data_IF_597767767191
#
_entry.id   IF_597767767191
#
_cell.length_a   1.000
_cell.length_b   1.000
_cell.length_c   1.000
_cell.angle_alpha   90.00
_cell.angle_beta   90.00
_cell.angle_gamma   90.00
#
_symmetry.space_group_name_H-M   'P 1'
#
loop_
_entity.id
_entity.type
_entity.pdbx_description
1 polymer ?
#
# COMPACT_ATOMS: atom_id res chain seq x y z
N UNK A 1 16.32 -14.64 -28.68
CA UNK A 1 17.17 -15.57 -28.13
C UNK A 1 16.57 -16.52 -27.26
N UNK A 2 17.14 -17.11 -26.67
CA UNK A 2 16.27 -17.99 -24.93
C UNK A 2 17.58 -18.69 -24.60
N UNK A 3 17.01 -18.18 -23.03
CA UNK A 3 17.80 -18.94 -21.65
C UNK A 3 17.22 -19.40 -20.60
N UNK A 4 17.53 -19.84 -19.58
CA UNK A 4 17.23 -19.89 -18.71
C UNK A 4 17.97 -19.25 -17.50
N UNK A 5 17.37 -19.00 -16.41
CA UNK A 5 17.25 -17.92 -15.46
C UNK A 5 17.07 -18.52 -14.16
N UNK A 6 18.02 -18.25 -13.02
CA UNK A 6 17.40 -18.60 -11.97
C UNK A 6 17.00 -17.71 -10.97
N UNK A 7 15.59 -17.92 -10.70
CA UNK A 7 15.12 -16.24 -9.80
C UNK A 7 15.07 -16.87 -8.36
N UNK A 8 15.33 -15.95 -7.43
CA UNK A 8 14.98 -16.64 -6.29
C UNK A 8 13.76 -15.71 -5.84
N UNK A 9 13.03 -16.10 -4.79
CA UNK A 9 11.65 -16.09 -4.33
C UNK A 9 11.58 -15.80 -2.71
N UNK A 10 12.63 -14.72 -2.30
CA UNK A 10 13.26 -14.46 -1.48
C UNK A 10 11.66 -13.38 -0.33
N UNK A 11 11.26 -13.11 -1.32
CA UNK A 11 9.89 -12.65 -0.77
C UNK A 11 8.21 -13.65 -0.07
N UNK A 12 8.85 -14.81 -0.11
CA UNK A 12 8.10 -16.06 0.75
C UNK A 12 8.61 -16.05 1.59
N UNK A 13 7.39 -16.69 3.03
CA UNK A 13 8.35 -16.80 4.17
C UNK A 13 9.16 -18.00 3.87
N UNK A 14 9.05 -18.92 3.27
CA UNK A 14 10.55 -20.24 2.96
C UNK A 14 10.70 -19.79 1.72
N UNK A 15 11.84 -18.94 1.44
CA UNK A 15 12.76 -18.80 0.49
C UNK A 15 12.65 -20.15 -0.42
N UNK A 16 13.01 -20.01 -1.95
CA UNK A 16 13.16 -21.00 -2.60
C UNK A 16 13.69 -19.87 -4.51
N UNK A 17 13.98 -21.10 -4.84
CA UNK A 17 14.65 -20.94 -6.37
C UNK A 17 13.70 -21.73 -7.04
N UNK A 18 13.31 -20.73 -8.49
CA UNK A 18 12.80 -21.39 -9.68
C UNK A 18 13.70 -20.85 -10.73
N UNK A 19 13.60 -21.80 -11.45
CA UNK A 19 14.48 -21.83 -13.23
C UNK A 19 13.13 -21.44 -14.16
N UNK A 20 13.59 -20.10 -14.60
CA UNK A 20 12.63 -19.48 -15.63
C UNK A 20 13.34 -19.71 -16.60
N UNK A 21 12.23 -20.16 -17.68
CA UNK A 21 12.45 -19.86 -19.11
C UNK A 21 12.38 -18.30 -19.81
N UNK A 22 13.46 -18.02 -20.41
CA UNK A 22 13.19 -16.51 -21.32
C UNK A 22 13.44 -16.93 -22.64
N UNK A 23 12.24 -16.12 -23.04
CA UNK A 23 12.86 -15.99 -24.64
C UNK A 23 12.45 -14.15 -24.76
N UNK A 24 13.69 -13.53 -25.78
CA UNK A 24 13.34 -12.88 -26.26
C UNK A 24 13.23 -12.13 -27.50
N UNK A 25 12.79 -11.30 -28.18
CA UNK A 25 12.57 -10.66 -29.66
C UNK A 25 12.96 -9.14 -29.77
N UNK A 26 13.54 -8.81 -30.61
CA UNK A 26 13.49 -7.48 -31.41
C UNK A 26 13.35 -7.56 -32.68
N UNK A 27 11.99 -7.59 -32.63
CA UNK A 27 10.88 -7.63 -34.25
C UNK A 27 10.64 -6.38 -34.10
N UNK A 28 10.91 -5.17 -35.05
CA UNK A 28 10.40 -4.15 -35.75
C UNK A 28 10.75 -3.09 -34.31
N UNK A 29 11.55 -2.70 -33.49
CA UNK A 29 12.02 -1.71 -32.70
C UNK A 29 11.80 -1.96 -31.34
N UNK A 30 10.98 -3.34 -31.10
CA UNK A 30 10.06 -3.66 -29.89
C UNK A 30 10.52 -4.70 -29.46
N UNK A 31 11.62 -4.51 -28.19
CA UNK A 31 11.93 -5.64 -27.09
C UNK A 31 11.14 -6.02 -26.93
N UNK A 32 10.75 -7.70 -26.70
CA UNK A 32 9.90 -8.46 -26.64
C UNK A 32 10.22 -9.35 -25.84
N UNK A 33 9.72 -9.75 -24.33
CA UNK A 33 9.78 -11.17 -23.31
C UNK A 33 8.69 -11.58 -23.56
N UNK A 34 9.35 -13.25 -23.27
CA UNK A 34 8.26 -14.14 -22.71
C UNK A 34 8.88 -15.02 -21.37
N UNK A 35 8.64 -15.00 -20.91
CA UNK A 35 9.00 -15.84 -19.35
C UNK A 35 7.61 -16.82 -18.92
N UNK A 36 8.26 -17.94 -18.43
CA UNK A 36 7.42 -19.44 -17.69
C UNK A 36 8.55 -20.04 -17.45
N UNK A 37 7.80 -20.82 -16.16
CA UNK A 37 9.00 -21.84 -15.47
C UNK A 37 8.97 -22.81 -16.47
N UNK A 38 8.48 -23.36 -17.75
CA UNK A 38 8.44 -23.95 -18.36
C UNK A 38 7.96 -23.54 -19.64
N UNK A 39 8.46 -23.60 -20.56
CA UNK A 39 8.47 -23.37 -22.23
C UNK A 39 7.76 -25.27 -22.75
N UNK A 40 6.90 -25.03 -23.40
CA UNK A 40 6.40 -26.13 -24.21
C UNK A 40 7.84 -26.45 -25.64
N UNK A 41 8.04 -28.30 -25.67
CA UNK A 41 9.38 -28.30 -26.29
C UNK A 41 8.56 -27.75 -27.61
N UNK A 42 7.78 -27.97 -28.26
CA UNK A 42 7.16 -28.02 -29.47
C UNK A 42 7.77 -26.73 -30.27
N UNK A 43 8.08 -25.66 -29.51
CA UNK A 43 7.37 -24.18 -30.43
C UNK A 43 8.88 -23.73 -30.65
N UNK A 44 9.62 -23.71 -31.97
CA UNK A 44 10.67 -23.03 -31.93
C UNK A 44 11.00 -21.67 -32.07
N UNK A 45 9.83 -20.99 -32.54
CA UNK A 45 9.42 -19.98 -33.17
C UNK A 45 8.71 -18.96 -31.76
N UNK A 46 9.15 -17.45 -31.66
CA UNK A 46 9.01 -16.52 -30.59
C UNK A 46 7.29 -16.87 -30.59
N UNK A 47 6.37 -16.57 -31.64
CA UNK A 47 5.03 -16.06 -32.00
C UNK A 47 4.55 -17.42 -31.43
N UNK A 48 5.14 -18.72 -32.13
CA UNK A 48 4.69 -20.24 -31.58
C UNK A 48 4.58 -20.11 -30.34
N UNK A 49 5.87 -19.84 -29.62
CA UNK A 49 5.80 -19.61 -28.21
C UNK A 49 4.63 -18.86 -27.69
N UNK A 50 4.47 -18.09 -27.66
CA UNK A 50 3.85 -17.14 -27.35
C UNK A 50 2.25 -17.22 -27.28
N UNK A 51 1.89 -17.92 -28.44
CA UNK A 51 0.71 -18.77 -28.50
C UNK A 51 0.28 -19.84 -27.92
N UNK A 52 1.69 -20.46 -27.55
CA UNK A 52 1.74 -22.01 -27.28
C UNK A 52 1.48 -21.76 -25.51
N UNK A 53 2.01 -20.79 -25.02
CA UNK A 53 2.21 -20.52 -23.59
C UNK A 53 0.95 -19.67 -23.29
N UNK A 54 -0.12 -19.37 -24.14
CA UNK A 54 -1.72 -18.25 -24.39
C UNK A 54 -0.81 -17.03 -23.38
N UNK A 55 0.64 -16.59 -24.06
CA UNK A 55 0.98 -15.45 -23.38
C UNK A 55 1.32 -14.68 -24.32
N UNK A 56 0.72 -12.58 -23.87
CA UNK A 56 0.97 -11.73 -24.78
C UNK A 56 2.55 -11.71 -25.12
N UNK A 57 3.38 -11.21 -25.77
CA UNK A 57 4.51 -10.47 -25.63
C UNK A 57 4.51 -9.63 -25.26
N UNK A 58 5.29 -9.30 -23.94
CA UNK A 58 5.65 -7.86 -23.07
C UNK A 58 6.50 -6.95 -23.42
N UNK A 59 6.43 -5.73 -24.57
CA UNK A 59 7.03 -4.87 -24.30
C UNK A 59 7.73 -3.73 -23.34
N UNK A 60 9.18 -4.52 -23.33
CA UNK A 60 10.29 -3.63 -22.42
C UNK A 60 10.55 -2.65 -22.91
N UNK A 61 9.97 -2.10 -24.08
CA UNK A 61 10.59 -0.66 -24.69
C UNK A 61 9.04 0.00 -24.06
N UNK A 62 7.91 -0.11 -23.76
CA UNK A 62 6.61 0.65 -23.32
C UNK A 62 6.41 0.34 -21.91
N UNK A 63 5.04 1.17 -21.57
CA UNK A 63 4.97 1.31 -20.19
C UNK A 63 4.20 -0.27 -19.97
N UNK A 64 4.50 -0.63 -18.80
CA UNK A 64 4.11 -1.63 -18.12
C UNK A 64 2.94 -1.82 -17.55
N UNK A 65 1.86 -2.24 -18.25
CA UNK A 65 0.20 -2.03 -17.52
C UNK A 65 0.28 -3.00 -16.46
N UNK A 66 0.10 -2.97 -15.04
CA UNK A 66 0.24 -3.64 -14.03
C UNK A 66 -1.17 -4.35 -13.76
N UNK A 67 -1.19 -5.76 -13.70
CA UNK A 67 -2.57 -6.42 -12.98
C UNK A 67 -2.26 -6.25 -11.69
N UNK A 68 -3.28 -5.75 -10.44
CA UNK A 68 -3.52 -5.68 -9.47
C UNK A 68 -3.54 -7.39 -8.72
N UNK A 69 -2.99 -7.46 -7.37
CA UNK A 69 -3.95 -8.25 -6.64
C UNK A 69 -4.51 -7.64 -5.62
N UNK A 70 -5.43 -8.72 -5.29
CA UNK A 70 -6.59 -8.14 -4.41
C UNK A 70 -6.29 -8.86 -2.68
N UNK A 71 -5.98 -8.02 -1.90
CA UNK A 71 -5.96 -8.74 -0.27
C UNK A 71 -7.10 -8.99 0.10
N UNK A 72 -7.94 -9.98 0.73
CA UNK A 72 -8.70 -9.52 1.39
C UNK A 72 -8.42 -9.13 3.42
N UNK A 73 -9.34 -8.40 4.04
CA UNK A 73 -8.86 -7.83 5.12
C UNK A 73 -10.37 -7.81 5.87
N UNK A 74 -10.30 -8.09 7.06
CA UNK A 74 -10.94 -8.13 8.08
C UNK A 74 -12.09 -6.57 7.59
N UNK A 75 -11.40 -5.52 7.53
CA UNK A 75 -11.79 -4.17 7.39
C UNK A 75 -12.24 -4.04 5.75
N UNK A 76 -12.07 -4.76 5.03
CA UNK A 76 -12.39 -4.19 3.67
C UNK A 76 -11.35 -5.16 2.51
N UNK A 77 -10.45 -4.33 1.99
CA UNK A 77 -9.25 -5.00 1.52
C UNK A 77 -8.14 -4.10 0.85
N UNK A 78 -7.14 -4.48 0.77
CA UNK A 78 -5.82 -4.01 0.09
C UNK A 78 -5.68 -4.17 -1.21
N UNK A 79 -5.40 -3.39 -2.28
CA UNK A 79 -5.32 -3.82 -3.72
C UNK A 79 -4.12 -3.34 -4.23
N UNK A 80 -3.18 -4.14 -4.43
CA UNK A 80 -1.84 -4.04 -4.66
C UNK A 80 -1.38 -3.91 -6.06
N UNK A 81 -0.75 -2.82 -6.89
CA UNK A 81 -0.23 -2.57 -8.02
C UNK A 81 0.89 -3.06 -8.84
N UNK A 82 1.95 -2.62 -7.05
CA UNK A 82 3.49 -3.16 -7.30
C UNK A 82 3.89 -3.88 -6.15
N UNK A 83 3.04 -5.06 -5.29
CA UNK A 83 3.45 -5.93 -4.23
C UNK A 83 3.58 -7.04 -5.14
N UNK A 84 4.99 -7.25 -3.97
CA UNK A 84 5.61 -8.45 -3.91
C UNK A 84 6.24 -9.17 -2.74
N UNK A 85 5.00 -9.89 -1.90
CA UNK A 85 5.36 -10.17 -1.08
C UNK A 85 4.18 -11.67 -0.94
N UNK A 86 4.70 -12.54 -0.37
CA UNK A 86 3.92 -14.10 0.26
C UNK A 86 2.56 -13.89 0.22
N UNK A 87 2.03 -13.25 0.62
CA UNK A 87 0.31 -12.12 0.04
C UNK A 87 -0.36 -12.83 -1.00
N UNK A 88 0.69 -11.90 -1.79
CA UNK A 88 0.57 -11.63 -3.32
C UNK A 88 1.25 -10.87 -4.27
N UNK A 89 1.82 -11.23 -5.47
CA UNK A 89 2.83 -11.08 -6.08
C UNK A 89 2.06 -10.12 -7.47
N UNK A 90 1.92 -8.55 -7.44
CA UNK A 90 1.33 -8.71 -8.75
C UNK A 90 1.87 -8.50 -10.40
N UNK A 91 0.82 -8.23 -11.24
CA UNK A 91 2.10 -8.60 -12.91
C UNK A 91 1.91 -7.84 -13.75
N UNK A 92 1.95 -8.20 -14.83
CA UNK A 92 2.38 -7.54 -15.94
C UNK A 92 1.66 -8.61 -16.91
N UNK A 93 0.72 -8.39 -17.48
CA UNK A 93 -0.05 -9.61 -18.53
C UNK A 93 0.45 -11.42 -18.05
N UNK A 94 -0.23 -10.95 -16.47
CA UNK A 94 -0.08 -12.38 -16.01
C UNK A 94 1.04 -12.45 -15.91
N UNK A 95 2.33 -12.32 -16.20
CA UNK A 95 4.09 -12.16 -15.87
C UNK A 95 4.01 -11.72 -14.48
N UNK A 96 4.75 -12.30 -13.49
CA UNK A 96 5.03 -11.35 -12.14
C UNK A 96 6.15 -10.46 -12.32
N UNK A 97 5.85 -9.63 -12.02
CA UNK A 97 6.59 -8.28 -11.69
C UNK A 97 7.77 -8.33 -10.79
N UNK A 98 8.09 -9.47 -10.32
CA UNK A 98 9.31 -9.86 -9.38
C UNK A 98 10.08 -10.60 -10.54
N UNK A 99 9.52 -11.44 -11.47
CA UNK A 99 10.99 -11.76 -12.58
C UNK A 99 11.17 -10.60 -13.26
N UNK A 100 10.27 -9.92 -14.13
CA UNK A 100 10.40 -8.90 -14.70
C UNK A 100 11.55 -8.39 -14.40
N UNK A 101 11.34 -7.62 -13.13
CA UNK A 101 12.52 -6.83 -11.88
C UNK A 101 13.61 -7.55 -12.29
N UNK A 102 14.13 -8.61 -11.85
CA UNK A 102 15.04 -9.29 -11.92
C UNK A 102 15.86 -9.65 -12.79
N UNK A 103 15.27 -10.22 -13.76
CA UNK A 103 15.75 -10.04 -15.22
C UNK A 103 16.04 -8.69 -15.89
N UNK A 104 15.24 -8.03 -15.69
CA UNK A 104 15.49 -6.44 -17.10
C UNK A 104 15.06 -5.01 -15.70
N UNK A 105 15.37 -5.41 -14.85
CA UNK A 105 15.38 -4.03 -13.93
C UNK A 105 16.09 -2.96 -13.92
N UNK A 106 17.56 -3.33 -14.57
CA UNK A 106 18.59 -1.85 -15.31
C UNK A 106 17.44 -1.38 -16.24
N UNK A 107 17.06 -2.35 -17.44
CA UNK A 107 16.40 -2.47 -18.19
C UNK A 107 15.31 -1.00 -18.41
N UNK A 108 14.61 -1.37 -17.06
CA UNK A 108 13.51 -0.95 -16.53
C UNK A 108 13.60 0.53 -15.75
N UNK A 109 14.85 0.58 -15.59
CA UNK A 109 14.99 1.98 -14.63
C UNK A 109 14.69 1.30 -13.08
N UNK A 110 14.41 0.02 -12.37
CA UNK A 110 14.58 -0.15 -11.15
C UNK A 110 15.26 -1.78 -11.16
N UNK A 111 16.11 -1.53 -10.51
CA UNK A 111 17.04 -2.31 -9.44
C UNK A 111 16.78 -2.43 -8.38
N UNK A 112 16.14 -3.32 -7.98
CA UNK A 112 15.67 -3.74 -6.83
C UNK A 112 14.20 -3.76 -6.63
N UNK A 113 13.60 -3.71 -5.36
CA UNK A 113 11.79 -3.58 -4.56
C UNK A 113 11.66 -1.94 -5.36
N UNK A 114 10.49 -2.21 -6.21
CA UNK A 114 9.50 -1.10 -6.90
C UNK A 114 9.29 -0.29 -5.00
N UNK A 115 8.77 1.12 -5.46
CA UNK A 115 7.67 1.61 -4.33
C UNK A 115 6.41 0.39 -4.23
N UNK A 116 6.00 0.27 -3.05
CA UNK A 116 4.78 -0.41 -3.21
C UNK A 116 3.77 0.91 -3.42
N UNK A 117 2.83 0.74 -4.41
CA UNK A 117 1.42 1.41 -4.56
C UNK A 117 0.49 0.24 -4.17
N UNK A 118 -0.48 0.93 -3.45
CA UNK A 118 -1.92 0.28 -3.25
C UNK A 118 -3.00 0.94 -3.09
N UNK A 119 -4.68 0.80 -3.02
CA UNK A 119 -5.45 1.01 -2.98
C UNK A 119 -5.55 0.58 -1.29
N UNK A 120 -5.79 1.18 -0.67
CA UNK A 120 -6.69 1.02 1.02
C UNK A 120 -8.13 1.07 0.86
N UNK A 121 -9.22 0.56 0.69
CA UNK A 121 -10.38 0.18 0.52
C UNK A 121 -11.15 -0.53 1.74
N UNK A 122 -11.35 0.33 2.56
CA UNK A 122 -12.24 -0.12 3.80
C UNK A 122 -13.73 0.14 3.81
N UNK A 123 -14.51 -1.41 4.45
CA UNK A 123 -15.70 -0.79 4.58
C UNK A 123 -16.47 0.32 4.76
N UNK A 124 -17.58 0.72 4.78
CA UNK A 124 -18.25 1.69 5.26
C UNK A 124 -18.93 1.94 6.64
N UNK A 125 -18.77 1.07 7.08
CA UNK A 125 -18.99 0.17 8.65
C UNK A 125 -18.74 1.09 9.76
N UNK A 126 -18.99 1.75 10.42
CA UNK A 126 -18.22 2.26 11.45
C UNK A 126 -17.57 1.35 12.79
N UNK A 127 -16.30 1.27 12.91
CA UNK A 127 -15.47 0.19 14.17
C UNK A 127 -14.85 -1.47 12.84
N UNK A 128 -15.60 -1.43 11.85
CA UNK A 128 -15.82 -3.20 11.30
C UNK A 128 -14.69 -2.10 9.58
N UNK A 129 -14.91 -1.06 9.33
CA UNK A 129 -14.21 -0.22 8.45
C UNK A 129 -13.18 0.53 8.77
N UNK A 130 -12.81 0.43 10.19
CA UNK A 130 -11.62 1.30 10.90
C UNK A 130 -10.16 -0.04 10.36
N UNK A 131 -9.05 0.97 10.22
CA UNK A 131 -7.63 0.21 10.36
C UNK A 131 -7.36 0.08 11.82
N UNK A 132 -5.91 -0.74 11.58
CA UNK A 132 -5.15 -0.68 12.94
C UNK A 132 -5.04 0.97 12.98
N UNK A 133 -4.77 1.20 14.38
CA UNK A 133 -4.05 2.24 14.89
C UNK A 133 -2.77 1.46 14.90
N UNK A 134 -1.78 2.27 14.26
CA UNK A 134 -0.16 1.38 13.77
C UNK A 134 0.74 2.77 13.48
N UNK A 135 2.04 2.41 13.88
CA UNK A 135 3.68 2.93 13.25
C UNK A 135 3.96 2.51 12.64
N UNK A 136 5.05 2.78 11.95
CA UNK A 136 6.23 2.49 11.43
C UNK A 136 7.02 3.27 11.95
N UNK A 137 8.73 2.33 11.91
CA UNK A 137 9.69 3.16 12.07
C UNK A 137 10.73 3.18 11.07
N UNK A 138 10.83 3.36 9.93
CA UNK A 138 11.51 2.77 8.68
C UNK A 138 10.45 3.44 7.50
N UNK A 139 9.02 2.97 7.60
CA UNK A 139 8.40 3.14 6.69
C UNK A 139 7.82 4.62 6.39
N UNK A 140 7.79 5.49 5.41
CA UNK A 140 7.63 6.39 5.25
C UNK A 140 6.30 6.31 4.27
N UNK A 141 5.18 6.96 4.09
CA UNK A 141 3.65 6.73 3.51
C UNK A 141 3.35 7.97 3.26
N UNK A 142 1.80 7.85 1.99
CA UNK A 142 1.55 9.43 1.24
C UNK A 142 0.40 8.45 0.91
N UNK A 143 -1.08 9.20 1.46
CA UNK A 143 -2.11 8.69 1.50
C UNK A 143 -2.70 9.76 0.20
N UNK A 144 -3.03 9.29 -0.69
CA UNK A 144 -4.05 10.54 -1.64
C UNK A 144 -5.82 9.94 -1.50
N UNK A 145 -6.46 10.63 -0.94
CA UNK A 145 -7.76 10.17 -0.65
C UNK A 145 -9.08 10.77 -1.76
N UNK A 146 -9.08 9.09 -2.14
CA UNK A 146 -9.81 8.92 -3.51
C UNK A 146 -11.33 8.90 -3.47
N UNK A 147 -11.81 8.39 -2.02
CA UNK A 147 -13.61 8.71 -1.95
C UNK A 147 -13.46 8.67 -0.33
N UNK A 148 -14.60 9.12 -0.09
CA UNK A 148 -15.47 9.26 0.90
C UNK A 148 -16.98 8.87 0.90
N UNK A 149 -17.40 7.55 1.26
CA UNK A 149 -18.22 7.17 1.10
C UNK A 149 -19.60 8.23 2.07
N UNK A 150 -20.44 8.28 0.98
CA UNK A 150 -21.43 9.06 1.40
C UNK A 150 -23.13 8.53 2.58
N UNK A 151 -22.62 7.33 2.62
CA UNK A 151 -23.53 6.67 3.11
C UNK A 151 -23.19 6.99 4.74
N UNK A 152 -21.79 6.56 5.04
CA UNK A 152 -21.22 6.72 5.89
C UNK A 152 -21.18 7.93 6.59
N UNK A 153 -19.99 8.99 5.90
CA UNK A 153 -20.01 10.18 5.88
C UNK A 153 -20.69 11.32 4.85
N UNK A 154 -22.30 11.83 5.34
CA UNK A 154 -23.09 12.47 5.17
C UNK A 154 -22.70 13.59 4.23
N UNK A 155 -21.80 14.10 5.28
CA UNK A 155 -21.39 15.82 4.84
C UNK A 155 -20.15 15.79 3.81
N UNK A 156 -19.32 14.96 3.87
CA UNK A 156 -18.31 14.59 3.15
C UNK A 156 -16.88 14.56 3.64
N UNK A 157 -17.48 14.45 4.54
CA UNK A 157 -15.81 14.17 5.38
C UNK A 157 -15.76 13.33 6.33
N UNK A 158 -14.85 12.35 5.39
CA UNK A 158 -14.17 11.49 6.00
C UNK A 158 -13.16 12.02 7.20
N UNK A 159 -12.39 10.34 8.00
CA UNK A 159 -12.04 10.93 9.08
C UNK A 159 -10.39 9.91 9.09
N UNK A 160 -9.37 10.56 9.79
CA UNK A 160 -8.17 9.66 10.00
C UNK A 160 -7.98 10.12 11.49
N UNK A 161 -7.23 8.44 12.33
CA UNK A 161 -6.67 9.24 13.42
C UNK A 161 -4.72 9.55 13.05
N UNK A 162 -4.93 10.36 13.81
CA UNK A 162 -3.53 10.76 13.24
C UNK A 162 -2.83 11.25 14.81
N UNK A 163 -2.22 10.57 15.01
CA UNK A 163 -1.17 11.04 16.33
C UNK A 163 -2.34 11.17 17.57
N UNK A 164 -1.55 11.33 18.64
CA UNK A 164 -1.99 11.17 20.24
C UNK A 164 -3.12 12.99 20.13
N UNK A 165 -4.22 12.99 20.81
CA UNK A 165 -4.98 13.88 21.27
C UNK A 165 -4.02 14.85 22.34
N UNK A 166 -4.04 15.94 21.51
CA UNK A 166 -2.80 16.94 22.04
C UNK A 166 -3.51 18.07 23.27
N UNK A 167 -5.21 18.37 23.44
CA UNK A 167 -5.77 18.78 24.00
C UNK A 167 -5.75 17.79 25.13
N UNK A 168 -6.13 16.62 25.36
CA UNK A 168 -5.67 15.32 26.41
C UNK A 168 -4.53 15.50 27.15
N UNK A 169 -3.62 15.05 25.83
CA UNK A 169 -2.01 15.22 26.52
C UNK A 169 -1.52 16.72 27.48
N UNK A 170 -2.09 17.57 27.24
CA UNK A 170 -2.11 18.94 27.96
C UNK A 170 -2.41 18.81 29.39
N UNK A 171 -3.31 18.18 29.38
CA UNK A 171 -3.72 17.72 31.02
C UNK A 171 -2.99 17.27 32.04
N UNK A 172 -2.48 16.49 31.53
CA UNK A 172 -1.01 15.14 32.10
C UNK A 172 0.53 16.38 32.60
N UNK A 173 0.78 16.34 33.56
CA UNK A 173 1.62 16.48 34.49
C UNK A 173 2.85 15.62 33.76
N UNK A 174 3.07 14.65 32.93
CA UNK A 174 3.92 13.96 32.35
C UNK A 174 3.20 13.03 30.60
N UNK A 175 4.03 13.36 29.75
CA UNK A 175 4.24 12.14 28.82
C UNK A 175 3.91 10.73 29.07
N UNK A 176 4.79 10.21 30.55
CA UNK A 176 4.78 9.49 30.83
C UNK A 176 3.55 8.68 31.37
N UNK A 177 2.79 9.86 32.06
CA UNK A 177 2.23 9.25 32.71
C UNK A 177 0.33 9.58 31.53
N UNK A 178 0.67 10.27 30.69
CA UNK A 178 -0.17 9.70 29.23
C UNK A 178 -0.22 9.18 28.96
N UNK A 179 1.11 8.21 28.44
CA UNK A 179 1.36 6.99 28.12
C UNK A 179 1.03 5.75 28.79
N UNK A 180 0.98 5.82 30.42
CA UNK A 180 0.53 4.61 31.18
C UNK A 180 -0.54 4.85 30.89
N UNK A 181 -1.63 5.73 31.03
CA UNK A 181 -2.70 5.43 31.07
C UNK A 181 -3.52 5.20 30.08
N UNK A 182 -2.89 5.75 28.74
CA UNK A 182 -3.09 5.11 27.16
C UNK A 182 -2.66 3.86 27.54
N UNK A 183 -1.89 2.93 27.54
CA UNK A 183 -1.50 1.51 27.85
C UNK A 183 -2.53 1.15 28.88
N UNK A 184 -3.46 1.29 30.03
CA UNK A 184 -3.94 1.20 30.56
C UNK A 184 -5.24 0.70 29.60
N UNK A 185 -5.66 1.55 29.31
CA UNK A 185 -7.20 1.65 28.39
C UNK A 185 -7.17 1.02 27.04
N UNK A 186 -5.63 0.75 26.46
CA UNK A 186 -5.93 -0.13 25.14
C UNK A 186 -5.84 -1.50 25.98
N UNK A 187 -5.21 -1.72 26.79
CA UNK A 187 -5.08 -3.41 28.01
C UNK A 187 -6.32 -3.82 28.57
N UNK A 188 -7.32 -2.84 28.82
CA UNK A 188 -8.46 -3.36 29.48
C UNK A 188 -9.61 -3.38 28.17
N UNK A 189 -9.37 -2.76 27.15
CA UNK A 189 -10.25 -2.92 25.38
C UNK A 189 -9.62 -4.57 24.99
N UNK A 190 -8.30 -4.72 25.17
CA UNK A 190 -7.64 -5.43 23.98
C UNK A 190 -8.46 -6.72 25.11
N UNK A 191 -8.06 -6.91 26.47
CA UNK A 191 -9.27 -8.02 27.63
C UNK A 191 -10.38 -8.54 26.91
N UNK A 192 -11.32 -7.36 26.60
CA UNK A 192 -12.47 -7.51 26.21
C UNK A 192 -12.75 -7.99 24.54
N UNK A 193 -11.80 -7.36 23.85
CA UNK A 193 -12.21 -7.55 22.52
C UNK A 193 -11.48 -9.03 22.22
N UNK A 194 -10.55 -9.76 22.69
CA UNK A 194 -10.18 -10.92 22.88
C UNK A 194 -11.13 -11.58 23.42
N UNK A 195 -11.85 -11.48 24.82
CA UNK A 195 -13.13 -12.53 24.94
C UNK A 195 -14.20 -12.72 24.11
N UNK A 196 -14.29 -11.22 23.46
CA UNK A 196 -15.57 -11.44 21.95
C UNK A 196 -14.73 -12.43 21.00
N UNK A 197 -13.61 -11.92 20.59
CA UNK A 197 -12.99 -13.07 19.46
C UNK A 197 -12.68 -14.69 19.72
N UNK A 198 -12.55 -15.01 20.68
CA UNK A 198 -13.16 -16.37 21.25
C UNK A 198 -14.52 -16.51 21.51
N UNK A 199 -15.87 -16.03 20.79
CA UNK A 199 -16.83 -16.03 20.94
C UNK A 199 -18.26 -16.06 22.29
N UNK A 200 -17.77 -15.15 22.86
CA UNK A 200 -17.97 -15.14 24.39
C UNK A 200 -19.15 -13.68 24.33
N UNK A 201 -20.03 -14.16 24.32
CA UNK A 201 -21.71 -13.15 24.35
C UNK A 201 -21.61 -12.27 25.32
N UNK A 202 -22.63 -11.16 24.50
CA UNK A 202 -23.04 -10.03 25.98
C UNK A 202 -22.13 -8.98 26.26
N UNK A 203 -20.67 -8.46 25.56
CA UNK A 203 -19.94 -7.75 25.96
C UNK A 203 -20.28 -6.43 25.00
N UNK A 204 -21.08 -6.37 24.24
CA UNK A 204 -21.33 -5.30 23.64
C UNK A 204 -21.03 -3.85 23.98
N UNK A 205 -21.81 -3.99 24.79
CA UNK A 205 -21.68 -2.58 25.64
C UNK A 205 -19.95 -2.36 26.44
N UNK A 206 -19.54 -3.10 26.90
CA UNK A 206 -18.30 -3.17 27.81
C UNK A 206 -17.60 -2.61 26.69
N UNK A 207 -17.49 -3.70 25.22
CA UNK A 207 -16.85 -2.93 23.96
C UNK A 207 -16.65 -1.41 24.11
N UNK A 208 -17.72 -1.11 23.52
CA UNK A 208 -18.14 0.24 23.72
C UNK A 208 -17.29 1.49 23.91
N UNK A 209 -17.61 0.62 25.29
CA UNK A 209 -17.48 1.54 26.52
C UNK A 209 -15.77 1.87 26.40
N UNK A 210 -15.02 0.59 26.12
CA UNK A 210 -13.78 0.42 26.61
C UNK A 210 -13.28 1.29 25.39
N UNK A 211 -14.03 0.78 24.29
CA UNK A 211 -13.22 1.71 22.81
C UNK A 211 -13.54 2.71 22.65
N UNK A 212 -14.54 3.42 23.10
CA UNK A 212 -14.69 4.80 23.46
C UNK A 212 -13.46 5.38 24.52
N UNK A 213 -13.31 4.75 25.57
CA UNK A 213 -12.18 5.23 26.66
C UNK A 213 -10.90 5.25 25.56
N UNK A 214 -10.15 4.51 25.16
CA UNK A 214 -9.32 3.74 24.23
C UNK A 214 -9.18 5.41 23.09
N UNK A 215 -10.26 5.09 22.40
CA UNK A 215 -9.76 6.25 21.34
C UNK A 215 -9.72 7.81 21.72
N UNK A 216 -10.49 7.97 23.05
CA UNK A 216 -10.17 9.67 23.54
C UNK A 216 -8.85 9.64 23.48
N UNK A 217 -8.17 9.26 23.28
CA UNK A 217 -6.07 9.25 23.03
C UNK A 217 -5.32 9.36 22.20
N UNK A 218 -6.39 9.53 21.61
CA UNK A 218 -5.82 9.63 19.43
C UNK A 218 -6.47 10.65 19.14
N UNK A 219 -5.74 11.47 18.23
CA UNK A 219 -6.45 12.80 17.74
C UNK A 219 -7.22 12.24 16.28
N UNK A 220 -8.25 12.43 16.02
CA UNK A 220 -9.23 12.33 14.82
C UNK A 220 -9.08 13.47 14.47
N UNK A 221 -9.35 13.34 12.88
CA UNK A 221 -8.88 14.17 11.65
C UNK A 221 -9.70 14.20 10.89
N UNK A 222 -10.38 15.56 10.31
CA UNK A 222 -11.10 15.42 9.52
C UNK A 222 -10.38 15.48 7.74
N UNK A 223 -11.29 14.47 6.45
CA UNK A 223 -9.99 14.49 5.73
C UNK A 223 -10.81 14.31 4.47
N UNK A 224 -11.09 14.99 3.28
CA UNK A 224 -11.65 15.38 2.26
C UNK A 224 -11.36 14.64 0.86
N UNK A 225 -11.64 14.18 0.27
CA UNK A 225 -11.66 13.49 -1.64
C UNK A 225 -10.62 14.98 -1.90
N UNK A 226 -9.29 14.16 -2.36
CA UNK A 226 -8.55 14.72 -3.07
C UNK A 226 -6.86 15.19 -1.68
N UNK A 227 -7.52 15.13 -1.04
CA UNK A 227 -6.72 15.82 0.23
C UNK A 227 -5.06 14.58 0.09
N UNK A 228 -3.78 15.66 0.53
CA UNK A 228 -2.82 14.55 0.83
C UNK A 228 -2.20 14.48 2.37
N UNK A 229 -2.01 13.28 2.65
CA UNK A 229 -1.46 12.51 3.99
C UNK A 229 -0.32 12.13 4.10
N UNK A 230 0.78 12.90 4.57
CA UNK A 230 2.40 12.25 4.48
C UNK A 230 2.35 11.65 6.05
N UNK A 231 2.59 10.32 6.26
CA UNK A 231 2.92 9.83 7.38
C UNK A 231 4.31 9.08 7.40
N UNK A 232 5.06 10.32 8.65
CA UNK A 232 6.46 10.16 8.66
C UNK A 232 6.11 8.98 9.63
N UNK A 233 7.45 8.52 9.45
CA UNK A 233 8.30 7.50 10.62
C UNK A 233 7.53 7.91 12.52
N UNK A 234 8.23 6.43 13.02
CA UNK A 234 6.97 6.78 14.73
C UNK A 234 5.44 7.48 15.10
N UNK A 235 4.78 8.13 13.71
CA UNK A 235 3.50 8.63 14.07
C UNK A 235 2.59 7.91 13.85
N UNK A 236 1.92 7.30 14.89
CA UNK A 236 0.39 6.62 14.80
C UNK A 236 -0.67 6.94 14.45
N UNK A 237 -0.79 6.71 13.36
CA UNK A 237 -2.26 6.49 12.56
C UNK A 237 -2.98 5.46 11.85
N UNK A 238 -4.18 5.37 11.71
CA UNK A 238 -5.13 5.21 11.43
C UNK A 238 -6.53 5.63 10.62
N UNK A 239 -6.65 4.67 8.94
CA UNK A 239 -7.56 5.22 8.49
C UNK A 239 -9.01 4.56 8.73
N UNK A 240 -9.84 5.85 8.74
CA UNK A 240 -11.32 4.99 9.30
C UNK A 240 -12.59 4.87 8.14
N UNK A 241 -13.12 3.56 8.40
CA UNK A 241 -14.23 2.99 7.82
C UNK A 241 -14.39 4.15 6.42
N UNK A 242 -15.19 4.19 5.45
CA UNK A 242 -15.88 4.30 4.17
C UNK A 242 -14.78 5.30 3.24
N UNK A 243 -13.72 5.68 3.67
CA UNK A 243 -12.43 6.30 2.92
C UNK A 243 -11.53 5.36 2.25
N UNK A 244 -10.93 5.94 0.84
CA UNK A 244 -10.53 5.05 0.13
C UNK A 244 -9.35 6.01 -0.37
N UNK A 245 -8.16 5.66 -0.02
CA UNK A 245 -6.88 6.19 -0.35
C UNK A 245 -6.22 5.30 -1.43
N UNK A 246 -5.33 6.04 -2.49
CA UNK A 246 -4.08 5.54 -2.82
C UNK A 246 -2.93 6.01 -1.86
N UNK A 247 -2.31 4.78 -1.56
CA UNK A 247 -1.03 4.59 -0.86
C UNK A 247 -0.02 4.78 -1.55
N UNK A 248 1.24 5.25 -1.39
CA UNK A 248 2.58 5.01 -1.75
C UNK A 248 3.38 4.84 -0.45
N UNK A 249 4.31 3.67 -0.22
CA UNK A 249 4.80 3.10 0.68
C UNK A 249 6.57 2.84 0.16
N UNK A 250 7.38 2.83 1.11
CA UNK A 250 8.68 2.15 0.56
C UNK A 250 8.38 0.74 0.72
N UNK A 251 8.98 0.15 -0.08
CA UNK A 251 8.78 -1.48 0.04
C UNK A 251 9.34 -2.18 1.27
N UNK A 252 8.41 -1.60 2.29
CA UNK A 252 9.39 -2.35 4.26
C UNK A 252 7.33 -2.64 4.45
N UNK A 253 7.92 -3.71 4.68
CA UNK A 253 6.23 -4.32 5.54
C UNK A 253 6.07 -4.23 7.39
N UNK A 254 7.33 -3.60 7.66
CA UNK A 254 6.96 -3.36 9.22
C UNK A 254 6.23 -2.80 9.82
N UNK A 255 4.87 -3.39 10.90
CA UNK A 255 4.21 -2.40 11.14
C UNK A 255 4.20 -2.74 12.99
N UNK A 256 3.72 -1.94 13.70
CA UNK A 256 3.23 -2.13 15.00
C UNK A 256 1.82 -2.07 15.44
N UNK A 257 1.25 -2.89 15.82
CA UNK A 257 -0.13 -2.28 15.61
C UNK A 257 -0.27 -1.86 17.45
N UNK A 258 -0.75 -0.90 17.67
CA UNK A 258 -0.91 0.19 18.65
C UNK A 258 -2.45 -0.79 19.64
N UNK A 259 -2.96 -0.55 18.26
CA UNK A 259 -4.83 -0.91 18.64
C UNK A 259 -5.87 -1.35 17.70
N UNK A 260 -6.91 -1.82 18.05
CA UNK A 260 -7.85 -2.38 16.69
C UNK A 260 -9.57 -2.66 17.25
N UNK A 261 -10.21 -2.66 16.57
CA UNK A 261 -11.30 -2.50 16.76
C UNK A 261 -11.75 -3.71 16.71
N UNK A 262 -11.02 -4.78 15.53
CA UNK A 262 -11.38 -5.98 15.64
C UNK A 262 -10.31 -7.32 15.43
N UNK A 263 -10.43 -8.55 15.55
CA UNK A 263 -9.64 -9.20 15.05
C UNK A 263 -8.22 -9.17 14.41
N UNK A 264 -7.04 -9.20 15.06
CA UNK A 264 -5.66 -8.88 14.36
C UNK A 264 -5.45 -10.60 13.98
N UNK A 265 -5.21 -10.75 12.80
CA UNK A 265 -5.36 -12.16 12.04
C UNK A 265 -3.95 -12.42 11.55
N UNK A 266 -2.81 -11.28 11.71
CA UNK A 266 -1.79 -10.74 11.16
C UNK A 266 -0.93 -11.49 12.26
N UNK A 267 -1.11 -11.60 13.45
CA UNK A 267 -0.31 -11.46 14.30
C UNK A 267 -0.45 -11.64 15.88
N UNK A 268 -0.05 -12.15 16.77
CA UNK A 268 -0.95 -12.86 17.87
C UNK A 268 -0.85 -11.80 18.93
N UNK A 269 -0.21 -10.50 19.35
CA UNK A 269 -0.80 -9.67 20.12
C UNK A 269 -0.29 -8.58 19.21
N UNK A 270 -0.77 -7.22 19.77
CA UNK A 270 -0.76 -6.04 19.93
C UNK A 270 0.68 -5.26 20.24
N UNK A 271 1.14 -4.82 19.59
CA UNK A 271 2.69 -4.18 19.75
C UNK A 271 2.58 -3.18 20.81
N UNK A 272 1.57 -2.99 21.73
CA UNK A 272 1.19 -1.41 22.53
C UNK A 272 2.35 -1.30 23.18
N UNK A 273 3.40 -1.91 24.12
CA UNK A 273 3.97 -1.16 24.44
C UNK A 273 5.64 -1.30 24.28
N UNK A 274 5.55 -1.74 22.95
CA UNK A 274 7.15 -1.41 22.12
C UNK A 274 6.42 -0.11 21.48
N UNK A 275 5.80 -0.19 20.72
CA UNK A 275 5.28 0.84 19.92
C UNK A 275 5.11 2.23 20.71
N UNK A 276 4.45 2.04 21.53
CA UNK A 276 4.46 3.83 22.62
C UNK A 276 6.21 4.01 23.32
N UNK A 277 6.77 3.25 23.21
CA UNK A 277 8.53 3.63 24.07
C UNK A 277 9.25 4.46 23.02
N UNK A 278 8.70 4.69 21.42
CA UNK A 278 9.13 5.09 20.15
C UNK A 278 7.84 5.81 19.26
N UNK A 279 6.94 6.18 19.77
CA UNK A 279 5.60 6.72 19.10
C UNK A 279 6.28 8.45 19.40
N UNK A 280 6.19 8.91 18.35
CA UNK A 280 6.06 10.43 18.38
C UNK A 280 4.86 11.14 18.97
N UNK A 281 4.66 12.04 20.13
CA UNK A 281 3.75 11.99 20.72
C UNK A 281 3.21 13.43 20.12
N UNK A 282 4.29 14.23 19.92
CA UNK A 282 3.71 15.82 18.98
C UNK A 282 4.62 15.87 17.99
N UNK A 283 3.29 15.23 16.28
CA UNK A 283 4.10 15.36 15.55
C UNK A 283 3.46 16.64 14.82
N UNK A 284 3.88 16.81 13.30
CA UNK A 284 4.21 17.97 12.59
C UNK A 284 2.77 18.57 12.61
N UNK A 285 1.79 19.58 12.78
CA UNK A 285 0.60 19.88 12.63
C UNK A 285 0.29 18.99 11.22
N UNK A 286 -1.13 18.49 11.51
CA UNK A 286 -1.97 17.69 10.57
C UNK A 286 -2.10 18.61 9.87
N UNK A 287 -1.56 18.36 8.69
CA UNK A 287 -2.03 19.68 7.55
C UNK A 287 -2.07 18.96 6.35
N UNK A 288 -3.46 18.68 5.76
CA UNK A 288 -3.24 17.70 4.57
C UNK A 288 -3.53 18.76 3.46
N UNK A 289 -2.37 18.35 2.45
CA UNK A 289 -1.67 19.62 1.65
C UNK A 289 -2.80 19.68 0.72
N UNK A 290 -2.52 20.93 0.10
CA UNK A 290 -3.77 21.58 -1.19
C UNK A 290 -3.16 20.75 -2.40
N UNK A 291 -3.94 20.98 -3.47
CA UNK A 291 -3.69 20.03 -4.52
C UNK A 291 -2.51 20.73 -5.68
N UNK A 292 -1.34 21.15 -4.95
CA UNK A 292 0.14 21.34 -5.88
C UNK A 292 0.31 20.20 -6.67
N UNK A 293 0.99 20.45 -7.40
CA UNK A 293 1.58 19.43 -8.37
C UNK A 293 2.57 18.49 -7.63
N UNK A 294 3.14 18.64 -6.54
CA UNK A 294 4.08 17.81 -5.86
C UNK A 294 3.61 17.88 -4.21
N UNK A 295 3.06 16.65 -4.55
CA UNK A 295 2.38 15.78 -3.60
C UNK A 295 3.02 15.31 -2.28
N UNK A 296 4.42 14.62 -2.46
CA UNK A 296 5.39 14.66 -1.38
C UNK A 296 6.59 14.20 -1.80
N UNK A 297 7.87 14.86 -1.18
CA UNK A 297 9.07 14.82 -1.82
C UNK A 297 9.85 13.74 -0.20
N UNK A 298 10.36 13.01 -0.53
CA UNK A 298 11.13 11.99 0.16
C UNK A 298 12.41 11.62 -0.14
N UNK A 299 13.05 11.68 0.51
CA UNK A 299 14.86 11.02 -0.09
C UNK A 299 14.31 9.80 -0.43
N UNK A 300 13.52 8.80 -0.35
CA UNK A 300 13.34 7.79 -1.13
C UNK A 300 12.57 7.64 -2.33
N UNK A 301 11.40 9.05 -2.44
CA UNK A 301 10.57 8.89 -3.41
C UNK A 301 9.74 10.11 -3.69
N UNK A 302 9.81 10.93 -4.73
CA UNK A 302 8.48 11.80 -4.68
C UNK A 302 7.40 11.51 -5.81
N UNK A 303 6.48 12.39 -4.85
CA UNK A 303 4.99 11.81 -5.66
C UNK A 303 4.73 13.04 -6.27
N UNK A 304 4.42 13.40 -7.48
CA UNK A 304 3.72 14.37 -8.58
C UNK A 304 2.04 13.76 -8.44
N UNK A 305 1.39 14.92 -8.57
CA UNK A 305 -0.04 14.99 -9.55
C UNK A 305 0.40 15.77 -11.03
N UNK A 306 -0.34 15.23 -11.82
CA UNK A 306 -0.41 14.93 -13.08
C UNK A 306 -1.75 15.47 -13.86
N UNK A 307 -1.94 16.69 -14.24
CA UNK A 307 -3.24 16.72 -15.08
C UNK A 307 -3.21 17.21 -16.78
N UNK A 308 -3.49 16.17 -17.30
CA UNK A 308 -3.81 16.55 -18.75
C UNK A 308 -4.71 16.47 -19.06
N UNK A 309 -5.31 17.87 -19.77
CA UNK A 309 -6.45 18.57 -20.40
C UNK A 309 -6.59 17.36 -21.99
N UNK A 310 -7.84 17.22 -22.26
CA UNK A 310 -8.24 16.46 -23.35
C UNK A 310 -7.64 17.05 -24.63
N UNK A 311 -6.83 16.37 -25.80
CA UNK A 311 -6.71 16.55 -26.55
C UNK A 311 -4.71 17.42 -26.27
N UNK A 312 -4.42 17.24 -25.04
CA UNK A 312 -2.69 17.40 -24.35
C UNK A 312 -1.87 16.16 -24.54
N UNK A 313 -0.81 16.23 -24.68
CA UNK A 313 0.03 15.27 -24.03
C UNK A 313 1.42 16.19 -23.48
N UNK A 314 1.32 15.11 -22.42
CA UNK A 314 2.47 15.15 -21.25
C UNK A 314 3.76 14.24 -21.45
N UNK A 315 4.92 14.77 -21.74
CA UNK A 315 6.13 14.01 -21.87
C UNK A 315 7.02 13.45 -20.13
N UNK A 316 7.31 12.59 -19.93
CA UNK A 316 7.36 12.15 -18.90
C UNK A 316 8.93 11.71 -18.61
N UNK A 317 9.87 11.85 -17.74
CA UNK A 317 11.37 11.88 -17.88
C UNK A 317 11.95 10.58 -17.52
N UNK A 318 12.73 10.12 -18.59
CA UNK A 318 13.09 8.75 -18.70
C UNK A 318 14.60 8.71 -17.72
N UNK A 319 14.51 9.01 -16.80
CA UNK A 319 16.13 8.68 -15.96
C UNK A 319 16.16 8.06 -14.90
N UNK A 320 14.88 8.06 -14.48
CA UNK A 320 14.47 6.63 -13.29
C UNK A 320 12.99 5.95 -13.83
N UNK A 321 12.77 4.98 -13.30
CA UNK A 321 11.71 4.31 -13.14
C UNK A 321 10.46 5.20 -12.64
N UNK A 322 9.24 4.97 -13.07
CA UNK A 322 8.15 5.70 -12.46
C UNK A 322 6.84 4.67 -12.97
N UNK A 323 6.00 5.14 -11.58
CA UNK A 323 4.61 4.37 -11.55
C UNK A 323 3.58 5.54 -11.66
N UNK A 324 2.60 4.85 -12.57
CA UNK A 324 1.54 6.42 -13.13
C UNK A 324 0.48 5.33 -12.05
N UNK A 325 -0.55 6.07 -11.50
CA UNK A 325 -2.15 5.93 -11.63
C UNK A 325 -2.85 6.88 -11.73
N UNK A 326 -4.20 6.28 -12.44
CA UNK A 326 -5.09 7.22 -13.17
C UNK A 326 -6.11 7.35 -12.01
N UNK A 327 -6.45 8.76 -11.69
CA UNK A 327 -7.32 8.64 -10.24
C UNK A 327 -8.88 9.12 -11.03
N UNK A 328 -8.88 10.05 -12.23
CA UNK A 328 -10.01 10.70 -13.27
C UNK A 328 -9.65 10.88 -14.62
N UNK A 329 -10.31 10.23 -15.40
CA UNK A 329 -10.47 10.46 -17.27
C UNK A 329 -9.61 9.13 -17.34
N UNK A 330 -9.18 9.39 -18.71
CA UNK A 330 -8.58 8.40 -18.96
C UNK A 330 -7.57 8.80 -20.29
N UNK A 331 -6.14 8.15 -20.12
CA UNK A 331 -4.82 8.30 -20.83
C UNK A 331 -4.42 7.25 -21.80
N UNK A 332 -3.95 7.37 -22.59
CA UNK A 332 -2.81 6.57 -23.46
C UNK A 332 -1.75 7.20 -22.60
N UNK A 333 -0.81 6.02 -22.84
CA UNK A 333 0.78 5.56 -21.77
C UNK A 333 1.57 5.22 -23.49
N UNK A 334 1.94 5.98 -24.12
CA UNK A 334 2.77 5.34 -25.65
C UNK A 334 4.44 5.60 -25.11
N UNK A 335 5.07 4.71 -25.75
CA UNK A 335 6.95 4.80 -25.79
C UNK A 335 7.26 5.91 -26.34
N UNK A 336 7.88 6.74 -25.53
CA UNK A 336 8.59 8.06 -26.83
C UNK A 336 9.39 7.54 -28.07
N UNK A 337 8.27 8.04 -29.12
CA UNK A 337 9.09 7.54 -30.38
C UNK A 337 10.73 8.06 -30.68
N UNK A 338 11.19 8.97 -29.99
CA UNK A 338 12.63 9.28 -30.54
C UNK A 338 13.39 8.56 -29.48
N UNK A 339 13.13 6.98 -28.98
CA UNK A 339 14.03 6.02 -28.78
C UNK A 339 14.42 4.68 -29.29
N UNK A 340 13.60 4.87 -30.13
CA UNK A 340 13.43 3.31 -31.16
C UNK A 340 14.48 3.45 -32.33
#
# INVERSE_FOLDING_TARGET
VRFEYKHERTYLATADTVTLQVALSNAGGKLECLIAERFPDAADHFDLLASSLNQRPINLNAPLALNPVYIPKPWGQEIWFSGIEERGVSSCQGVPISWLLDLFGRHLGCNGAPLLLKILDPLPEENIGDLYFELHKKKVEVYVVTHVDSDAWPDGVGRIRYGFDQSLLARYESQFDFLADYRQAVGDYEQVRRAIDSGKPGLDREEITLRQAMYRFTALKDIRKGDVIRVAPFVPHSLQHGVRVVEFQTPHHERYVISFGQKVVTQENWDTKAALKVAKLDPEPFSPGEIGDSIADFDEFTVQRITVEPGQTKQLDGGQYQILIGFSGSLICEPNALLT
#
